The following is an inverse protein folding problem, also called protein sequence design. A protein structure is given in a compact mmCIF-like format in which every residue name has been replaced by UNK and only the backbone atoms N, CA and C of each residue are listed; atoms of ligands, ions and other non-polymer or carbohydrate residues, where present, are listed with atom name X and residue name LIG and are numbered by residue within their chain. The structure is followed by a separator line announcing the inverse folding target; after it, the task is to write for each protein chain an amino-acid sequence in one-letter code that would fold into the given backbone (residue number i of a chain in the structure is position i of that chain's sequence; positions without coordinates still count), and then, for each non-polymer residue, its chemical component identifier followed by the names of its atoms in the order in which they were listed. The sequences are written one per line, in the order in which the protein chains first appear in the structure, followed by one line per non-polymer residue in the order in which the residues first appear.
data_IF_161173991538
#
_entry.id   IF_161173991538
#
_cell.length_a   1.000
_cell.length_b   1.000
_cell.length_c   1.000
_cell.angle_alpha   90.00
_cell.angle_beta   90.00
_cell.angle_gamma   90.00
#
_symmetry.space_group_name_H-M   'P 1'
#
loop_
_entity.id
_entity.type
_entity.pdbx_description
1 polymer ?
#
# COMPACT_ATOMS: atom_id res chain seq x y z
N UNK A 1 -5.48 -12.24 -3.87
CA UNK A 1 -6.12 -12.75 -2.80
C UNK A 1 -6.75 -11.51 -2.24
N UNK A 2 -8.00 -11.40 -1.82
CA UNK A 2 -8.49 -9.63 -1.45
C UNK A 2 -7.46 -9.41 0.03
N UNK A 3 -7.50 -8.48 0.43
CA UNK A 3 -6.51 -8.51 1.48
C UNK A 3 -7.64 -7.42 2.06
N UNK A 4 -7.74 -7.92 3.80
CA UNK A 4 -9.29 -6.95 4.45
C UNK A 4 -8.88 -5.83 4.88
N UNK A 5 -9.55 -4.73 4.57
CA UNK A 5 -9.08 -3.36 4.88
C UNK A 5 -8.33 -2.40 3.76
N UNK A 6 -8.27 -3.09 2.72
CA UNK A 6 -7.88 -2.84 1.32
C UNK A 6 -9.11 -3.11 0.21
N UNK A 7 -9.38 -2.09 -0.37
CA UNK A 7 -10.38 -2.47 -1.45
C UNK A 7 -9.36 -1.75 -2.82
N UNK A 8 -8.98 -2.93 -3.98
CA UNK A 8 -8.39 -2.42 -4.71
C UNK A 8 -9.54 -2.00 -6.05
N UNK A 9 -9.76 -0.86 -7.06
CA UNK A 9 -10.70 -0.98 -7.76
C UNK A 9 -9.99 -0.03 -9.42
N UNK A 10 -10.86 0.24 -10.04
CA UNK A 10 -10.19 1.24 -11.36
C UNK A 10 -10.07 2.79 -10.80
N UNK A 11 -10.26 3.20 -9.68
CA UNK A 11 -9.80 4.43 -8.85
C UNK A 11 -8.10 4.92 -8.08
N UNK A 12 -8.10 3.33 -8.26
CA UNK A 12 -7.19 2.78 -7.26
C UNK A 12 -7.52 2.38 -5.99
N UNK A 13 -6.66 2.61 -5.31
CA UNK A 13 -7.11 1.94 -3.74
C UNK A 13 -7.74 2.34 -2.88
N UNK A 14 -8.59 2.17 -1.76
CA UNK A 14 -9.37 2.32 -0.52
C UNK A 14 -8.63 1.44 0.30
N UNK A 15 -8.43 2.13 1.72
CA UNK A 15 -7.86 1.55 3.03
C UNK A 15 -9.04 1.79 3.83
N UNK A 16 -9.75 0.92 4.77
CA UNK A 16 -10.68 1.03 5.16
C UNK A 16 -10.64 0.93 6.55
N UNK A 17 -10.93 1.75 7.69
CA UNK A 17 -10.75 2.01 9.53
C UNK A 17 -10.58 0.23 9.91
N UNK A 18 -11.41 -0.53 9.14
CA UNK A 18 -12.04 -1.79 9.90
C UNK A 18 -11.32 -3.13 9.06
N UNK A 19 -10.60 -3.81 10.13
CA UNK A 19 -9.87 -4.59 9.38
C UNK A 19 -10.39 -6.04 9.07
N UNK A 20 -11.72 -6.15 9.42
CA UNK A 20 -12.42 -7.40 9.32
C UNK A 20 -13.39 -6.80 8.24
N UNK A 21 -13.37 -5.55 7.31
CA UNK A 21 -14.00 -5.07 6.28
C UNK A 21 -13.26 -6.24 4.70
N UNK A 22 -14.27 -7.01 4.14
CA UNK A 22 -14.34 -7.42 2.86
C UNK A 22 -14.80 -6.66 2.10
N UNK A 23 -14.71 -5.84 1.06
CA UNK A 23 -15.75 -5.89 -0.01
C UNK A 23 -16.51 -6.75 -0.59
N UNK A 24 -17.62 -6.88 -0.21
CA UNK A 24 -18.60 -7.98 -0.74
C UNK A 24 -18.95 -8.09 -2.35
N UNK A 25 -18.32 -8.49 -3.49
CA UNK A 25 -18.73 -8.48 -4.07
C UNK A 25 -19.83 -8.77 -4.54
N UNK A 26 -20.89 -8.03 -4.61
CA UNK A 26 -22.63 -8.09 -5.05
C UNK A 26 -22.74 -9.32 -5.68
N UNK A 27 -23.38 -10.62 -5.44
CA UNK A 27 -24.01 -11.26 -6.31
C UNK A 27 -24.88 -10.97 -6.77
N UNK A 28 -25.07 -10.91 -8.39
CA UNK A 28 -26.09 -10.27 -8.97
C UNK A 28 -27.31 -10.88 -8.81
N UNK A 29 -28.09 -11.27 -7.82
CA UNK A 29 -28.83 -12.49 -7.54
C UNK A 29 -29.63 -12.39 -6.36
N UNK A 30 -30.16 -11.08 -5.46
CA UNK A 30 -31.00 -10.92 -5.15
C UNK A 30 -31.47 -9.37 -4.83
N UNK A 31 -32.55 -9.67 -6.10
CA UNK A 31 -33.46 -8.25 -6.29
C UNK A 31 -35.01 -8.46 -6.15
N UNK A 32 -34.96 -9.33 -5.78
CA UNK A 32 -36.76 -9.73 -5.59
C UNK A 32 -37.33 -9.10 -4.26
N UNK A 33 -36.48 -8.60 -2.90
CA UNK A 33 -37.13 -8.94 -1.25
C UNK A 33 -36.33 -7.91 -0.45
N UNK A 34 -36.79 -6.65 -1.17
CA UNK A 34 -36.20 -5.74 0.40
C UNK A 34 -35.01 -5.30 -0.55
N UNK A 35 -34.59 -3.52 -0.28
CA UNK A 35 -33.32 -2.72 -0.15
C UNK A 35 -32.60 -3.46 0.75
N UNK A 36 -31.97 -4.25 0.49
CA UNK A 36 -30.88 -4.61 1.48
C UNK A 36 -30.05 -3.22 2.83
N UNK A 37 -29.90 -3.58 3.95
CA UNK A 37 -30.01 -2.69 4.84
C UNK A 37 -28.44 -2.02 4.37
N UNK A 38 -28.51 -0.26 4.11
CA UNK A 38 -27.32 -0.03 4.04
C UNK A 38 -25.91 -0.03 5.02
N UNK A 39 -25.55 -0.52 4.90
CA UNK A 39 -24.78 -1.16 6.05
C UNK A 39 -23.86 0.86 5.54
N UNK A 40 -23.74 1.45 6.75
CA UNK A 40 -22.80 2.61 6.93
C UNK A 40 -21.49 2.08 5.92
N UNK A 41 -20.87 2.52 5.32
CA UNK A 41 -20.01 1.90 4.60
C UNK A 41 -18.33 3.12 6.07
N UNK A 42 -17.72 1.68 6.35
CA UNK A 42 -16.95 2.20 7.77
C UNK A 42 -16.07 3.26 7.21
N UNK A 43 -15.15 4.15 7.93
CA UNK A 43 -14.56 5.46 7.02
C UNK A 43 -13.33 4.56 6.75
N UNK A 44 -13.00 5.47 5.23
CA UNK A 44 -11.95 5.03 4.72
C UNK A 44 -10.86 6.01 4.05
N UNK A 45 -10.23 6.03 3.78
CA UNK A 45 -9.04 6.87 2.98
C UNK A 45 -8.55 5.96 1.53
N UNK A 46 -8.91 7.23 0.59
CA UNK A 46 -8.94 6.96 -0.61
C UNK A 46 -7.41 7.64 -1.92
N UNK A 47 -6.93 6.84 -2.12
CA UNK A 47 -5.79 7.11 -3.12
C UNK A 47 -6.46 8.80 -3.65
N UNK A 48 -7.54 8.82 -4.42
CA UNK A 48 -7.72 10.26 -4.86
C UNK A 48 -8.35 11.45 -3.54
N UNK A 49 -8.15 10.99 -2.30
CA UNK A 49 -8.19 11.99 -1.29
C UNK A 49 -7.07 12.93 -1.12
N UNK A 50 -5.99 12.74 -1.67
CA UNK A 50 -4.53 13.04 -1.76
C UNK A 50 -4.35 14.06 -3.11
N UNK A 51 -3.85 15.43 -2.76
CA UNK A 51 -3.97 16.36 -3.94
C UNK A 51 -2.68 16.79 -4.03
N UNK A 52 -1.42 16.69 -3.22
CA UNK A 52 -0.26 17.02 -3.02
C UNK A 52 0.53 15.52 -3.70
N UNK A 53 1.55 15.68 -5.41
CA UNK A 53 1.03 13.78 -5.89
C UNK A 53 2.32 13.69 -4.60
N UNK A 54 3.41 14.33 -4.26
CA UNK A 54 4.43 13.59 -3.60
C UNK A 54 4.10 13.00 -2.00
N UNK A 55 3.31 13.47 -1.49
CA UNK A 55 2.05 12.29 -0.25
C UNK A 55 1.61 11.18 -1.02
N UNK A 56 0.57 12.00 -2.18
CA UNK A 56 0.06 10.87 -2.96
C UNK A 56 0.68 9.32 -3.05
N UNK A 57 1.98 9.74 -4.18
CA UNK A 57 2.87 9.00 -4.36
C UNK A 57 3.26 8.02 -2.80
N UNK A 58 3.78 8.70 -1.75
CA UNK A 58 4.05 7.88 -0.45
C UNK A 58 3.35 7.57 -0.25
N UNK A 59 1.73 7.73 0.23
CA UNK A 59 0.44 6.87 0.15
C UNK A 59 0.43 5.94 -0.64
N UNK A 60 0.48 5.96 -1.57
CA UNK A 60 1.02 4.66 -2.72
C UNK A 60 1.71 3.68 -2.28
N UNK A 61 3.29 4.08 -2.11
CA UNK A 61 4.04 3.12 -1.46
C UNK A 61 3.73 2.54 0.19
N UNK A 62 3.35 3.41 1.00
CA UNK A 62 2.83 2.97 1.79
C UNK A 62 1.99 2.08 2.14
N UNK A 63 1.12 1.98 1.42
CA UNK A 63 -0.26 1.06 0.91
C UNK A 63 0.31 -0.50 0.52
N UNK A 64 1.58 -0.34 -0.81
CA UNK A 64 1.85 -1.20 -1.17
C UNK A 64 2.82 -2.20 -0.13
N UNK A 65 3.68 -1.16 0.60
CA UNK A 65 4.43 -2.12 1.28
C UNK A 65 3.42 -3.05 2.35
N UNK A 66 2.59 -2.07 3.16
CA UNK A 66 1.41 -3.05 4.37
C UNK A 66 0.62 -4.60 3.08
N UNK A 67 0.91 -4.01 1.79
CA UNK A 67 -0.12 -5.25 1.29
C UNK A 67 1.26 -6.46 1.20
N UNK A 68 2.72 -5.96 1.01
CA UNK A 68 3.21 -6.82 1.14
C UNK A 68 3.58 -8.05 2.49
N UNK A 69 4.02 -7.04 3.27
CA UNK A 69 3.80 -7.70 4.55
C UNK A 69 2.31 -8.25 4.85
N UNK A 70 1.01 -8.29 4.79
CA UNK A 70 0.14 -9.06 4.94
C UNK A 70 -0.52 -10.23 4.02
N UNK A 71 0.43 -9.80 2.85
CA UNK A 71 0.46 -11.08 1.45
C UNK A 71 1.50 -12.18 1.99
N UNK A 72 2.35 -12.05 2.62
CA UNK A 72 3.54 -12.84 3.25
C UNK A 72 3.36 -13.66 3.85
N UNK A 73 4.32 -15.26 3.32
CA UNK A 73 3.92 -16.58 4.20
C UNK A 73 4.47 -16.44 5.14
N UNK A 74 5.36 -15.76 6.06
CA UNK A 74 5.54 -15.77 6.93
C UNK A 74 4.63 -15.02 7.61
N UNK A 75 4.08 -13.85 7.41
CA UNK A 75 2.93 -13.55 8.48
C UNK A 75 1.61 -14.72 8.40
N UNK A 76 1.69 -15.44 7.24
CA UNK A 76 0.24 -16.49 7.14
C UNK A 76 0.66 -17.88 7.63
N UNK A 77 1.44 -17.97 8.06
CA UNK A 77 2.37 -18.93 9.03
C UNK A 77 2.64 -18.87 10.26
N UNK A 78 2.28 -17.65 10.90
CA UNK A 78 2.68 -17.01 12.12
C UNK A 78 3.65 -16.72 12.42
N UNK A 79 5.05 -16.97 11.77
CA UNK A 79 6.05 -16.30 11.89
C UNK A 79 6.75 -15.55 13.01
N UNK A 80 5.69 -14.64 12.40
CA UNK A 80 5.88 -13.07 13.38
C UNK A 80 4.67 -13.08 14.89
N UNK A 81 4.05 -14.20 15.14
CA UNK A 81 3.02 -14.64 15.57
C UNK A 81 1.69 -14.49 15.46
N UNK A 82 0.37 -14.08 15.98
CA UNK A 82 -1.02 -14.38 15.76
C UNK A 82 -1.07 -13.64 14.29
N UNK A 83 -1.33 -14.36 13.79
CA UNK A 83 -1.51 -13.91 11.97
C UNK A 83 -3.13 -13.04 11.81
N UNK A 84 -4.31 -13.01 12.29
CA UNK A 84 -5.13 -12.37 12.85
C UNK A 84 -4.56 -10.96 13.45
N UNK A 85 -4.05 -11.26 14.73
CA UNK A 85 -3.88 -10.11 15.63
C UNK A 85 -2.66 -9.34 14.95
N UNK A 86 -2.20 -9.71 13.73
CA UNK A 86 -0.93 -8.69 13.29
C UNK A 86 -2.05 -8.02 11.68
N UNK A 87 -2.37 -9.14 11.24
CA UNK A 87 -3.16 -8.34 10.48
C UNK A 87 -4.25 -6.88 10.53
N UNK A 88 -5.04 -7.11 11.58
CA UNK A 88 -5.60 -6.29 12.39
C UNK A 88 -4.82 -4.64 12.35
N UNK A 89 -4.00 -5.37 13.19
CA UNK A 89 -2.58 -4.54 13.49
C UNK A 89 -2.17 -3.67 12.82
N UNK A 90 -1.93 -4.27 11.50
CA UNK A 90 -1.21 -3.36 10.32
C UNK A 90 -2.26 -2.80 9.74
N UNK A 91 -3.71 -3.32 9.67
CA UNK A 91 -4.02 -2.40 9.18
C UNK A 91 -4.95 -1.60 9.78
N UNK A 92 -5.22 -1.31 10.73
CA UNK A 92 -5.25 -0.52 11.97
C UNK A 92 -4.39 1.25 11.78
N UNK A 93 -2.84 0.37 11.61
CA UNK A 93 -2.01 1.68 11.66
C UNK A 93 -1.75 2.21 10.30
N UNK A 94 -1.96 1.35 8.78
CA UNK A 94 -2.09 1.57 7.73
C UNK A 94 -3.29 2.78 7.76
N UNK A 95 -4.56 2.48 8.12
CA UNK A 95 -5.57 3.88 8.27
C UNK A 95 -5.32 4.98 9.05
N UNK A 96 -4.43 4.34 10.41
CA UNK A 96 -4.26 5.87 10.80
C UNK A 96 -3.12 6.58 10.33
N UNK A 97 -2.14 6.13 10.22
CA UNK A 97 -0.90 6.44 9.41
C UNK A 97 -1.19 7.69 7.81
N UNK A 98 -2.16 7.14 7.07
CA UNK A 98 -2.80 7.73 6.13
C UNK A 98 -3.74 8.52 5.72
N UNK A 99 -4.76 9.01 7.34
CA UNK A 99 -5.00 9.81 7.56
C UNK A 99 -3.99 11.09 8.27
N UNK A 100 -2.89 10.78 8.92
CA UNK A 100 -1.74 11.35 8.89
C UNK A 100 -1.55 11.83 7.99
N UNK A 101 -1.00 10.98 6.89
CA UNK A 101 -0.45 11.91 5.44
C UNK A 101 -1.68 12.47 5.25
N UNK A 102 -3.20 12.32 5.03
CA UNK A 102 -3.39 12.74 4.51
C UNK A 102 -3.73 14.87 5.24
N UNK A 103 -3.52 14.90 6.91
CA UNK A 103 -3.32 15.68 7.69
C UNK A 103 -2.32 17.27 6.66
N UNK A 104 -1.23 16.19 6.88
CA UNK A 104 0.16 16.84 5.91
C UNK A 104 -0.49 17.52 4.78
N UNK A 105 -1.00 16.78 3.83
CA UNK A 105 -1.10 16.68 2.42
C UNK A 105 -2.20 17.96 2.47
N UNK A 106 -3.38 18.33 3.18
CA UNK A 106 -4.27 19.63 3.63
C UNK A 106 -3.00 20.64 3.90
N UNK A 107 -2.35 20.36 4.45
CA UNK A 107 -1.91 21.86 5.44
C UNK A 107 -0.94 22.14 4.51
N UNK A 108 -0.09 21.21 3.26
CA UNK A 108 0.81 21.43 2.30
C UNK A 108 -0.63 22.80 1.24
N UNK A 109 -1.35 22.24 1.00
CA UNK A 109 -2.65 23.19 0.52
C UNK A 109 -2.81 24.25 1.14
N UNK A 110 -2.98 24.30 2.20
CA UNK A 110 -2.79 25.70 2.78
C UNK A 110 -1.71 26.77 2.58
N UNK A 111 -0.83 26.02 3.11
CA UNK A 111 0.43 26.88 2.95
C UNK A 111 0.44 27.29 1.06
N UNK A 112 0.29 26.77 0.21
CA UNK A 112 0.12 27.20 -1.34
C UNK A 112 -0.82 28.16 -1.22
N UNK A 113 -2.15 27.96 -0.72
CA UNK A 113 -2.66 29.54 -0.70
C UNK A 113 -2.18 30.24 0.12
N UNK A 114 -1.72 30.11 0.99
CA UNK A 114 -1.25 31.34 1.88
C UNK A 114 -0.11 32.09 1.50
N UNK A 115 0.91 31.32 0.63
CA UNK A 115 1.87 31.72 -0.34
C UNK A 115 1.07 32.67 -1.09
N UNK A 116 -0.07 32.49 -2.23
CA UNK A 116 -0.23 32.71 -3.52
C UNK A 116 -1.28 34.13 -3.10
N UNK A 117 -1.81 34.05 -1.84
CA UNK A 117 -2.16 35.10 -0.92
C UNK A 117 -1.72 36.37 0.00
N UNK A 118 -0.49 35.95 -0.08
CA UNK A 118 0.94 36.87 1.09
C UNK A 118 0.32 38.18 0.53
N UNK A 119 0.38 38.96 2.16
CA UNK A 119 0.27 40.29 2.03
C UNK A 119 1.84 40.99 2.47
N UNK A 120 2.47 41.51 1.36
CA UNK A 120 3.52 42.23 2.25
C UNK A 120 3.62 42.19 3.71
N UNK A 121 4.80 41.51 4.02
CA UNK A 121 5.15 41.45 5.40
C UNK A 121 4.85 40.13 6.12
N UNK A 122 3.95 39.33 5.43
CA UNK A 122 3.42 38.03 6.07
C UNK A 122 4.72 36.99 6.00
N UNK A 123 6.09 37.21 5.43
CA UNK A 123 6.72 36.36 4.80
C UNK A 123 7.50 35.39 6.39
N UNK A 124 8.09 35.86 7.01
CA UNK A 124 7.88 35.16 8.99
C UNK A 124 6.94 34.46 9.12
N UNK A 125 5.90 34.75 8.62
CA UNK A 125 4.38 33.83 9.00
C UNK A 125 4.59 32.31 8.11
N UNK A 126 4.94 32.69 6.89
CA UNK A 126 4.78 32.00 5.91
C UNK A 126 6.45 30.79 5.78
N UNK A 127 6.76 31.28 6.37
CA UNK A 127 8.21 30.44 6.51
C UNK A 127 8.34 29.60 8.03
N UNK A 128 7.86 30.04 8.40
CA UNK A 128 7.42 28.71 10.04
C UNK A 128 6.37 28.19 9.68
N UNK A 129 5.19 28.86 8.79
CA UNK A 129 4.71 27.36 8.73
C UNK A 129 5.13 26.44 7.40
N UNK A 130 5.86 27.04 6.70
CA UNK A 130 6.72 26.03 5.69
C UNK A 130 7.55 25.31 6.37
N UNK A 131 8.26 25.97 7.32
CA UNK A 131 9.23 24.81 8.48
C UNK A 131 8.66 23.89 8.85
N UNK A 132 7.52 24.29 9.91
CA UNK A 132 6.54 23.31 10.68
C UNK A 132 6.24 21.75 9.43
N UNK A 133 5.33 22.76 8.45
CA UNK A 133 5.04 21.83 7.37
C UNK A 133 6.19 20.77 6.79
N UNK A 134 6.85 21.14 6.07
CA UNK A 134 8.55 20.49 6.06
C UNK A 134 8.54 19.24 7.09
N UNK A 135 8.48 19.75 8.51
CA UNK A 135 9.11 18.59 9.42
C UNK A 135 7.92 17.68 9.66
N UNK A 136 6.48 17.94 9.67
CA UNK A 136 5.54 16.89 9.54
C UNK A 136 5.23 16.59 7.98
N UNK A 137 5.75 16.71 7.25
CA UNK A 137 6.02 15.70 5.99
C UNK A 137 6.93 14.88 6.40
N UNK A 138 8.48 14.86 6.68
CA UNK A 138 9.20 14.26 7.07
C UNK A 138 8.71 13.04 8.37
N UNK A 139 8.30 13.17 9.07
CA UNK A 139 8.39 12.64 10.30
C UNK A 139 6.37 11.33 10.39
N UNK A 140 5.67 12.63 9.17
CA UNK A 140 4.37 11.49 9.16
C UNK A 140 4.27 11.18 8.14
N UNK A 141 4.79 11.84 6.55
CA UNK A 141 5.02 10.87 5.45
C UNK A 141 6.06 10.03 5.27
N UNK A 142 7.34 10.62 5.01
CA UNK A 142 8.44 10.09 4.14
C UNK A 142 8.91 9.11 5.48
N UNK A 143 9.45 9.30 6.52
CA UNK A 143 10.32 8.37 7.42
C UNK A 143 9.08 6.92 7.97
N UNK A 144 8.02 7.00 8.16
CA UNK A 144 6.72 6.43 7.99
C UNK A 144 6.76 5.33 6.82
N UNK A 145 6.74 5.94 5.71
CA UNK A 145 6.94 4.90 4.38
C UNK A 145 8.18 4.30 4.48
N UNK A 146 9.18 4.77 4.35
CA UNK A 146 10.78 4.39 4.51
C UNK A 146 10.43 3.08 5.59
N UNK A 147 10.28 3.21 6.46
CA UNK A 147 10.01 2.22 7.83
C UNK A 147 9.47 1.03 7.42
N UNK A 148 7.97 1.33 6.68
CA UNK A 148 7.22 0.08 6.10
C UNK A 148 7.96 -0.81 5.33
N UNK A 149 8.19 -0.07 4.37
CA UNK A 149 9.19 -0.17 3.40
C UNK A 149 10.21 -1.53 3.90
N UNK A 150 10.74 -0.97 4.53
CA UNK A 150 11.77 -1.75 5.38
C UNK A 150 11.11 -3.01 5.94
N UNK A 151 10.92 -2.88 6.66
CA UNK A 151 10.30 -3.82 7.34
C UNK A 151 9.26 -4.92 6.35
N UNK A 152 8.53 -4.35 5.30
CA UNK A 152 8.30 -5.19 4.15
C UNK A 152 9.50 -5.82 3.38
N UNK A 153 10.30 -5.50 3.51
CA UNK A 153 12.24 -6.19 2.19
C UNK A 153 12.40 -7.01 3.29
N UNK A 154 12.40 -6.80 4.56
CA UNK A 154 12.62 -7.79 5.60
C UNK A 154 11.68 -8.66 5.93
N UNK A 155 10.70 -8.97 5.88
CA UNK A 155 9.99 -10.00 5.95
C UNK A 155 9.76 -11.29 4.66
N UNK A 156 10.01 -10.33 3.38
CA UNK A 156 10.48 -10.76 2.07
C UNK A 156 11.99 -11.67 2.51
N UNK A 157 12.92 -11.08 2.90
CA UNK A 157 14.26 -11.61 3.29
C UNK A 157 13.63 -13.17 4.28
N UNK A 158 12.77 -12.91 4.79
CA UNK A 158 12.44 -14.07 6.06
C UNK A 158 11.41 -15.10 5.10
N UNK A 159 10.44 -14.37 4.52
CA UNK A 159 10.11 -15.88 3.19
C UNK A 159 10.78 -16.82 2.60
N UNK A 160 11.90 -16.00 1.84
CA UNK A 160 12.97 -16.63 0.91
C UNK A 160 13.79 -17.55 2.13
N UNK A 161 14.06 -17.26 3.12
CA UNK A 161 14.84 -17.94 4.15
C UNK A 161 13.75 -19.13 4.20
N UNK A 162 12.79 -18.89 4.48
CA UNK A 162 11.83 -20.30 4.98
C UNK A 162 11.87 -21.49 3.53
N UNK A 163 11.64 -20.28 2.31
CA UNK A 163 11.58 -21.21 0.96
C UNK A 163 12.75 -21.95 0.53
N UNK A 164 14.13 -21.45 1.13
CA UNK A 164 15.24 -21.72 0.49
C UNK A 164 15.68 -23.02 0.66
N UNK A 165 15.37 -24.12 1.95
CA UNK A 165 15.59 -25.47 2.08
C UNK A 165 14.42 -26.22 1.07
N UNK A 166 13.21 -26.35 0.52
CA UNK A 166 12.19 -26.15 0.08
C UNK A 166 12.74 -26.13 -1.52
N UNK A 167 12.99 -25.22 -1.97
CA UNK A 167 13.57 -24.70 -3.49
C UNK A 167 15.46 -25.69 -3.55
N UNK A 168 16.26 -25.87 -2.32
CA UNK A 168 17.27 -26.96 -2.61
C UNK A 168 16.86 -28.03 -2.57
N UNK A 169 15.99 -28.63 -1.85
CA UNK A 169 15.13 -30.02 -1.81
C UNK A 169 14.50 -30.67 -3.14
N UNK A 170 13.45 -29.18 -4.05
CA UNK A 170 12.82 -29.47 -5.18
C UNK A 170 14.16 -29.43 -6.59
N UNK A 171 14.95 -28.52 -6.29
CA UNK A 171 16.49 -28.57 -7.44
C UNK A 171 17.31 -29.98 -7.24
N UNK A 172 17.59 -30.22 -5.50
CA UNK A 172 17.98 -31.79 -5.98
C UNK A 172 17.13 -32.81 -6.28
N UNK A 173 15.84 -32.76 -5.93
CA UNK A 173 14.81 -33.72 -6.60
C UNK A 173 14.55 -33.12 -8.29
N UNK A 174 14.79 -32.42 -8.64
CA UNK A 174 14.88 -32.51 -10.32
C UNK A 174 13.48 -31.36 -10.49
N UNK A 175 12.55 -31.10 -9.67
CA UNK A 175 10.94 -31.28 -9.91
C UNK A 175 11.18 -29.05 -10.21
N UNK A 176 11.88 -28.40 -10.34
CA UNK A 176 12.18 -27.00 -10.41
C UNK A 176 12.68 -27.16 -11.87
N UNK A 177 11.87 -26.09 -12.94
CA UNK A 177 12.23 -26.34 -14.39
C UNK A 177 13.73 -25.65 -14.36
N UNK A 178 14.40 -26.09 -14.95
CA UNK A 178 15.86 -25.58 -15.05
C UNK A 178 16.04 -24.21 -15.29
N UNK A 179 17.24 -23.21 -14.79
CA UNK A 179 17.76 -22.32 -15.06
C UNK A 179 17.33 -22.04 -16.44
N UNK A 180 18.22 -22.86 -16.72
CA UNK A 180 18.21 -22.59 -18.34
C UNK A 180 16.35 -22.55 -19.14
N UNK A 181 15.95 -23.17 -18.73
CA UNK A 181 13.98 -23.20 -18.84
C UNK A 181 13.59 -22.09 -18.48
N UNK A 182 13.95 -21.53 -17.62
CA UNK A 182 13.41 -20.06 -16.67
C UNK A 182 14.52 -18.81 -17.78
N UNK A 183 15.31 -19.36 -18.27
CA UNK A 183 16.38 -18.32 -18.70
C UNK A 183 15.44 -17.85 -20.30
N UNK A 184 15.17 -19.31 -20.67
CA UNK A 184 14.43 -19.60 -22.14
C UNK A 184 13.64 -18.85 -22.28
N UNK A 185 12.49 -18.92 -21.24
CA UNK A 185 11.33 -18.12 -21.06
C UNK A 185 11.81 -16.49 -21.03
N UNK A 186 12.52 -16.00 -20.63
CA UNK A 186 13.05 -14.78 -20.53
C UNK A 186 13.30 -14.10 -21.69
N UNK A 187 14.38 -14.73 -22.33
CA UNK A 187 14.54 -14.50 -23.56
C UNK A 187 13.91 -14.39 -24.64
N UNK A 188 12.67 -15.46 -24.44
CA UNK A 188 11.63 -15.43 -25.25
C UNK A 188 10.72 -14.26 -25.13
N UNK A 189 10.40 -13.74 -23.43
CA UNK A 189 9.74 -12.79 -23.44
C UNK A 189 10.70 -11.04 -24.06
N UNK A 190 11.78 -11.19 -24.15
CA UNK A 190 12.45 -10.29 -24.51
C UNK A 190 12.72 -10.08 -26.07
N UNK A 191 12.63 -11.17 -26.61
CA UNK A 191 12.89 -11.12 -27.75
C UNK A 191 11.20 -10.77 -29.03
N UNK A 192 10.39 -10.93 -27.65
CA UNK A 192 9.06 -10.26 -28.41
C UNK A 192 8.76 -9.20 -28.70
N UNK A 193 9.60 -8.46 -28.32
CA UNK A 193 9.46 -6.86 -28.33
C UNK A 193 10.53 -6.29 -29.69
N UNK A 194 11.22 -7.26 -30.10
CA UNK A 194 11.66 -6.66 -31.85
C UNK A 194 10.95 -7.20 -33.01
N UNK A 195 9.82 -8.35 -33.03
CA UNK A 195 9.08 -8.92 -33.88
C UNK A 195 8.06 -7.84 -34.82
N UNK A 196 6.94 -6.71 -33.36
CA UNK A 196 6.23 -5.85 -33.75
C UNK A 196 7.07 -4.59 -34.51
N UNK A 197 7.57 -4.55 -35.78
CA UNK A 197 7.70 -3.70 -36.32
C UNK A 197 7.69 -4.09 -38.22
N UNK A 198 7.10 -4.96 -38.28
CA UNK A 198 6.51 -4.65 -40.13
C UNK A 198 4.95 -4.65 -40.30
#
# INVERSE_FOLDING_TARGET
MAIPGIIENQTGWQAVADPTYTPQTQPWHHRLLGKPPQRMQPPSVKATDFIDKAVADHAGRFVAAVKAILGSDTVASGGLGNPDTIRSSLIGHLYKRLLAMRTVDDSLVELETAKATAIPGSDDVIDKMSAVIADSLQKSVIHPTEDVEALANQVRLRDMRHRLPQMANELEDGTVESLDTVAAHIQALCDLDTTVNL
#
